data_IF_931905203099
#
_entry.id   IF_931905203099
#
_cell.length_a   1.000
_cell.length_b   1.000
_cell.length_c   1.000
_cell.angle_alpha   90.00
_cell.angle_beta   90.00
_cell.angle_gamma   90.00
#
_symmetry.space_group_name_H-M   'P 1'
#
loop_
_entity.id
_entity.type
_entity.pdbx_description
1 polymer ?
#
# COMPACT_ATOMS: atom_id res chain seq x y z
N UNK A 1 18.48 6.98 -6.47
CA UNK A 1 19.42 7.12 -6.20
C UNK A 1 19.88 8.18 -5.33
N UNK A 2 20.80 9.18 -6.06
CA UNK A 2 21.32 10.40 -5.72
C UNK A 2 20.65 10.94 -4.19
N UNK A 3 19.09 11.28 -4.19
CA UNK A 3 18.68 11.25 -3.68
C UNK A 3 18.84 10.52 -2.19
N UNK A 4 18.45 8.99 -2.01
CA UNK A 4 19.29 8.58 -0.81
C UNK A 4 20.12 8.51 -0.27
N UNK A 5 21.40 8.83 -1.08
CA UNK A 5 22.76 9.40 -1.38
C UNK A 5 22.89 10.55 0.23
N UNK A 6 21.82 11.74 -0.51
CA UNK A 6 22.10 12.83 0.27
C UNK A 6 21.55 12.59 1.52
N UNK A 7 20.66 12.17 1.76
CA UNK A 7 19.40 12.04 2.72
C UNK A 7 20.73 10.72 3.78
N UNK A 8 21.02 9.97 3.47
CA UNK A 8 21.76 9.27 3.61
C UNK A 8 22.77 10.74 5.43
N UNK A 9 23.58 10.89 4.14
CA UNK A 9 24.42 11.89 4.64
C UNK A 9 24.02 12.78 5.52
N UNK A 10 22.93 13.52 5.47
CA UNK A 10 22.09 14.49 6.28
C UNK A 10 22.01 13.65 7.38
N UNK A 11 21.44 12.44 7.98
CA UNK A 11 21.34 11.89 8.41
C UNK A 11 22.38 11.27 9.47
N UNK A 12 23.24 10.96 8.83
CA UNK A 12 24.90 10.43 9.50
C UNK A 12 25.20 11.70 10.38
N UNK A 13 25.08 12.82 9.08
CA UNK A 13 25.73 14.34 9.87
C UNK A 13 25.12 14.63 11.29
N UNK A 14 23.28 14.40 11.63
CA UNK A 14 22.42 15.08 12.40
C UNK A 14 22.93 14.05 13.55
N UNK A 15 23.29 12.37 12.90
CA UNK A 15 23.50 11.68 14.47
C UNK A 15 24.96 11.58 14.94
N UNK A 16 25.54 12.79 14.59
CA UNK A 16 27.52 13.03 15.04
C UNK A 16 28.27 11.77 14.36
N UNK A 17 27.52 10.93 13.53
CA UNK A 17 28.62 9.97 12.72
C UNK A 17 29.95 10.38 11.94
N UNK A 18 31.20 10.04 12.26
CA UNK A 18 32.05 9.96 10.93
C UNK A 18 31.90 9.41 9.61
N UNK A 19 31.13 8.82 9.61
CA UNK A 19 30.63 7.81 8.40
C UNK A 19 29.27 7.53 8.19
N UNK A 20 28.76 7.70 6.86
CA UNK A 20 27.49 6.86 6.29
C UNK A 20 27.79 5.35 6.37
N UNK A 21 26.57 4.72 7.25
CA UNK A 21 26.40 3.61 7.41
C UNK A 21 25.19 3.14 6.46
N UNK A 22 25.03 1.71 7.17
CA UNK A 22 23.97 0.95 5.89
C UNK A 22 22.47 1.30 6.99
N UNK A 23 22.65 1.33 8.10
CA UNK A 23 21.37 2.12 8.65
C UNK A 23 20.78 3.59 8.10
N UNK A 24 21.91 4.22 7.99
CA UNK A 24 22.07 5.78 7.74
C UNK A 24 20.96 5.87 6.42
N UNK A 25 21.36 4.85 5.17
CA UNK A 25 20.56 4.50 3.89
C UNK A 25 19.39 3.66 4.22
N UNK A 26 19.17 2.52 5.23
CA UNK A 26 17.90 2.41 4.92
C UNK A 26 16.52 3.59 5.82
N UNK A 27 17.24 3.97 6.98
CA UNK A 27 16.63 5.23 7.11
C UNK A 27 16.01 6.80 6.13
N UNK A 28 17.52 6.71 5.18
CA UNK A 28 17.30 7.40 4.11
C UNK A 28 15.85 7.13 3.10
N UNK A 29 16.04 5.77 3.15
CA UNK A 29 14.62 5.24 2.06
C UNK A 29 13.26 5.05 2.90
N UNK A 30 13.46 4.56 4.13
CA UNK A 30 12.26 4.99 5.02
C UNK A 30 11.62 6.90 4.91
N UNK A 31 12.13 7.45 5.13
CA UNK A 31 12.21 8.78 4.76
C UNK A 31 11.50 9.67 3.82
N UNK A 32 12.21 9.15 2.30
CA UNK A 32 11.85 9.46 1.21
C UNK A 32 11.04 8.94 0.82
N UNK A 33 10.35 7.48 0.97
CA UNK A 33 9.19 6.65 0.56
C UNK A 33 7.73 7.44 1.55
N UNK A 34 8.40 7.25 2.27
CA UNK A 34 7.34 7.07 3.98
C UNK A 34 7.00 8.65 4.35
N UNK A 35 7.81 9.26 3.96
CA UNK A 35 8.24 10.69 4.78
C UNK A 35 8.83 11.06 5.81
N UNK A 36 8.29 12.39 6.42
CA UNK A 36 8.69 12.61 8.06
C UNK A 36 7.90 11.71 8.90
N UNK A 37 8.81 11.20 9.89
CA UNK A 37 8.73 10.62 10.82
C UNK A 37 7.70 11.60 11.98
N UNK A 38 6.47 11.41 12.55
CA UNK A 38 6.10 12.25 13.27
C UNK A 38 6.25 11.87 14.99
N UNK A 39 7.14 12.36 15.33
CA UNK A 39 7.31 12.27 16.94
C UNK A 39 6.69 12.78 17.81
N UNK A 40 5.80 13.72 17.42
CA UNK A 40 4.91 14.18 18.46
C UNK A 40 3.48 13.61 18.42
N UNK A 41 2.94 13.12 17.60
CA UNK A 41 1.83 12.01 17.54
C UNK A 41 1.49 11.57 18.49
N UNK A 42 0.63 12.11 19.44
CA UNK A 42 0.16 11.36 20.39
C UNK A 42 -0.81 9.96 20.11
N UNK A 43 -0.36 9.07 20.36
CA UNK A 43 -1.46 7.65 19.59
C UNK A 43 -1.56 6.87 21.15
N UNK A 44 -2.69 6.45 21.44
CA UNK A 44 -3.12 5.86 22.34
C UNK A 44 -2.87 4.08 22.20
N UNK A 45 -2.65 3.69 23.68
CA UNK A 45 -2.38 2.32 23.42
C UNK A 45 -3.01 1.61 23.07
N UNK A 46 -4.26 1.46 22.50
CA UNK A 46 -5.54 0.94 22.32
C UNK A 46 -5.60 0.88 20.00
N UNK A 47 -5.16 2.43 20.01
CA UNK A 47 -4.92 3.03 18.62
C UNK A 47 -3.46 2.16 18.22
N UNK A 48 -2.48 2.25 18.82
CA UNK A 48 -1.48 1.87 18.62
C UNK A 48 -1.53 0.41 18.39
N UNK A 49 -2.02 -0.54 19.09
CA UNK A 49 -2.43 -2.25 19.04
C UNK A 49 -3.32 -2.06 18.07
N UNK A 50 -4.13 -1.42 17.68
CA UNK A 50 -5.14 -1.35 16.64
C UNK A 50 -4.69 -1.44 15.06
N UNK A 51 -3.38 -0.24 15.20
CA UNK A 51 -2.79 -0.07 13.86
C UNK A 51 -1.57 -1.54 13.57
N UNK A 52 -0.98 -1.56 15.23
CA UNK A 52 0.08 -2.87 15.08
C UNK A 52 -0.72 -4.08 14.11
N UNK A 53 -2.07 -4.64 14.56
CA UNK A 53 -2.69 -5.62 14.38
C UNK A 53 -3.12 -5.77 12.95
N UNK A 54 -3.79 -4.29 12.54
CA UNK A 54 -3.93 -4.01 10.91
C UNK A 54 -2.76 -4.17 10.20
N UNK A 55 -1.42 -3.58 10.12
CA UNK A 55 -0.40 -4.02 9.26
C UNK A 55 0.05 -5.62 9.64
N UNK A 56 -0.20 -6.22 10.64
CA UNK A 56 0.33 -7.49 10.72
C UNK A 56 -0.64 -8.33 10.31
N UNK A 57 -2.21 -7.36 9.68
CA UNK A 57 -2.84 -8.31 8.30
C UNK A 57 -2.39 -8.61 7.46
N UNK A 58 -1.88 -7.63 6.54
CA UNK A 58 -1.08 -7.04 5.55
C UNK A 58 -0.03 -8.38 5.18
N UNK A 59 0.87 -8.36 6.31
CA UNK A 59 1.96 -9.00 5.98
C UNK A 59 1.29 -10.25 6.25
N UNK A 60 0.73 -11.02 6.66
CA UNK A 60 0.46 -12.12 7.18
C UNK A 60 -0.48 -12.63 5.70
N UNK A 61 -1.27 -11.66 5.32
CA UNK A 61 -1.98 -12.47 3.70
C UNK A 61 -1.08 -12.40 2.68
N UNK A 62 -0.49 -11.33 3.26
CA UNK A 62 0.89 -11.09 1.72
C UNK A 62 1.90 -12.09 1.72
N UNK A 63 1.90 -12.78 3.05
CA UNK A 63 3.19 -14.28 2.75
C UNK A 63 2.13 -15.11 2.53
N UNK A 64 1.08 -15.40 2.77
CA UNK A 64 0.78 -16.85 2.99
C UNK A 64 -0.24 -16.93 0.99
N UNK A 65 -0.10 -15.73 0.15
CA UNK A 65 -0.28 -15.25 -0.88
C UNK A 65 0.83 -16.06 -2.38
N UNK A 66 0.70 -16.82 -2.68
CA UNK A 66 1.45 -17.25 -3.97
C UNK A 66 1.84 -15.32 -4.72
N UNK A 67 0.98 -15.02 -5.40
CA UNK A 67 0.95 -13.94 -5.71
C UNK A 67 1.00 -12.18 -5.48
N UNK A 68 1.06 -12.29 -4.00
CA UNK A 68 1.33 -10.70 -3.84
C UNK A 68 2.97 -10.24 -3.77
N UNK A 69 3.04 -9.29 -3.34
CA UNK A 69 4.47 -8.70 -3.75
C UNK A 69 4.93 -9.16 -2.41
N UNK A 70 6.19 -9.48 -2.50
CA UNK A 70 7.18 -9.84 -1.14
C UNK A 70 7.18 -8.60 -0.65
N UNK A 71 7.00 -9.03 0.86
CA UNK A 71 7.14 -8.08 2.46
C UNK A 71 8.44 -7.85 2.51
N UNK A 72 8.92 -6.35 2.42
CA UNK A 72 10.24 -6.24 2.50
C UNK A 72 9.78 -6.11 4.25
N UNK A 73 9.15 -5.16 4.66
CA UNK A 73 9.13 -4.34 6.67
C UNK A 73 7.46 -4.25 6.69
N UNK A 74 7.59 -4.57 7.85
CA UNK A 74 6.40 -3.93 8.72
C UNK A 74 6.54 -2.87 9.91
N UNK A 75 5.74 -2.04 9.76
CA UNK A 75 5.93 -0.42 10.98
C UNK A 75 4.86 -0.22 11.25
N UNK A 76 4.96 0.56 12.22
CA UNK A 76 3.67 0.80 12.91
C UNK A 76 4.25 2.60 13.77
N UNK A 77 5.48 2.94 12.89
CA UNK A 77 6.45 4.51 13.25
C UNK A 77 5.50 5.43 11.89
N UNK A 78 4.74 6.17 12.93
CA UNK A 78 3.82 6.75 11.92
C UNK A 78 4.90 8.09 11.00
N UNK A 79 4.38 8.13 9.95
CA UNK A 79 5.50 8.72 8.89
C UNK A 79 4.37 9.86 8.03
N UNK A 80 4.18 10.88 7.61
CA UNK A 80 3.40 11.41 6.36
C UNK A 80 1.96 11.26 6.86
N UNK A 81 1.10 10.97 5.69
CA UNK A 81 -0.41 10.65 6.48
C UNK A 81 -0.49 9.32 7.08
N UNK A 82 0.33 8.88 6.82
CA UNK A 82 -0.16 7.06 7.26
C UNK A 82 0.41 6.78 8.79
N UNK A 83 -0.11 5.73 9.39
CA UNK A 83 0.12 5.75 10.68
C UNK A 83 1.04 4.48 11.06
N UNK A 84 0.87 3.54 10.37
CA UNK A 84 1.79 2.32 9.81
C UNK A 84 1.80 1.97 8.53
N UNK A 85 2.70 1.55 8.04
CA UNK A 85 2.55 0.61 6.57
C UNK A 85 3.81 -0.73 6.82
N UNK A 86 3.16 -0.87 5.67
CA UNK A 86 3.33 -2.46 5.01
C UNK A 86 4.47 -2.88 3.95
N UNK A 87 5.80 -2.77 3.54
CA UNK A 87 6.20 -2.33 2.69
C UNK A 87 6.59 -3.40 1.59
N UNK A 88 6.42 -3.49 0.63
CA UNK A 88 6.25 -4.35 -0.50
C UNK A 88 7.72 -4.12 -1.84
N UNK A 89 8.22 -5.03 -1.86
CA UNK A 89 9.00 -5.22 -3.34
C UNK A 89 7.98 -5.02 -4.12
N UNK A 90 7.72 -4.19 -5.11
CA UNK A 90 6.97 -4.36 -6.38
C UNK A 90 7.78 -4.66 -7.37
N UNK A 91 6.86 -6.43 -7.85
CA UNK A 91 7.69 -7.17 -9.10
C UNK A 91 7.21 -5.96 -10.53
N UNK A 92 8.36 -5.30 -11.49
CA UNK A 92 7.84 -4.61 -12.58
C UNK A 92 7.39 -6.14 -13.75
N UNK A 93 5.82 -6.03 -13.50
CA UNK A 93 4.82 -6.86 -14.34
C UNK A 93 4.40 -6.04 -15.11
N UNK A 94 4.25 -6.41 -16.63
CA UNK A 94 3.98 -5.57 -17.70
C UNK A 94 2.91 -5.89 -18.41
N UNK A 95 2.13 -7.40 -17.43
CA UNK A 95 0.93 -8.17 -17.70
C UNK A 95 0.68 -8.79 -15.73
N UNK A 96 -0.95 -8.35 -16.07
CA UNK A 96 -1.16 -8.59 -14.73
C UNK A 96 -2.38 -10.09 -14.76
N UNK A 97 -2.14 -11.26 -14.73
CA UNK A 97 -3.26 -11.95 -14.43
C UNK A 97 -4.79 -11.62 -13.44
N UNK A 98 -5.70 -12.59 -13.65
CA UNK A 98 -7.17 -12.37 -12.93
C UNK A 98 -6.64 -12.71 -11.09
N UNK A 99 -6.08 -13.95 -11.59
CA UNK A 99 -5.12 -14.48 -10.15
C UNK A 99 -4.66 -13.64 -9.23
N UNK A 100 -3.55 -12.75 -9.90
CA UNK A 100 -2.76 -12.11 -9.20
C UNK A 100 -3.01 -10.91 -8.87
N UNK A 101 -4.15 -10.08 -9.39
CA UNK A 101 -4.94 -8.83 -8.99
C UNK A 101 -5.69 -9.20 -7.86
N UNK A 102 -6.24 -10.70 -8.07
CA UNK A 102 -7.49 -11.06 -6.81
C UNK A 102 -6.29 -11.23 -5.25
N UNK A 103 -5.11 -11.52 -5.24
CA UNK A 103 -4.18 -12.14 -4.27
C UNK A 103 -3.81 -10.67 -3.90
N UNK A 104 -3.48 -9.40 -4.81
CA UNK A 104 -2.73 -8.23 -4.77
C UNK A 104 -4.63 -7.58 -3.54
N UNK A 105 -5.64 -7.37 -4.47
CA UNK A 105 -6.89 -7.37 -3.81
C UNK A 105 -6.96 -7.64 -2.13
N UNK A 106 -7.24 -8.95 -2.05
CA UNK A 106 -6.77 -9.82 -0.79
C UNK A 106 -5.76 -9.26 0.40
N UNK A 107 -4.30 -9.22 -0.21
CA UNK A 107 -3.83 -8.77 0.31
C UNK A 107 -4.01 -7.37 0.93
N UNK A 108 -4.05 -6.48 0.68
CA UNK A 108 -4.87 -4.84 0.70
C UNK A 108 -5.88 -4.91 1.51
N UNK A 109 -6.64 -6.38 1.41
CA UNK A 109 -7.89 -6.25 2.65
C UNK A 109 -7.36 -6.81 3.58
N UNK A 110 -6.10 -7.61 4.30
CA UNK A 110 -5.63 -8.01 5.11
C UNK A 110 -5.86 -7.46 6.43
N UNK A 111 -5.20 -5.83 6.55
CA UNK A 111 -5.49 -4.86 7.70
C UNK A 111 -6.95 -5.28 8.06
N UNK A 112 -7.98 -4.53 7.78
CA UNK A 112 -8.83 -4.67 7.65
C UNK A 112 -9.74 -5.54 8.11
N UNK A 113 -9.28 -6.97 7.68
CA UNK A 113 -9.65 -8.62 8.09
C UNK A 113 -8.87 -8.55 9.25
N UNK A 114 -7.60 -8.22 9.76
CA UNK A 114 -7.29 -9.02 10.92
C UNK A 114 -7.82 -7.87 12.24
N UNK A 115 -8.32 -6.47 12.07
CA UNK A 115 -9.00 -5.88 12.89
C UNK A 115 -10.22 -6.47 13.02
N UNK A 116 -11.60 -6.79 12.17
CA UNK A 116 -12.13 -7.95 12.41
C UNK A 116 -12.28 -8.38 12.87
N UNK A 117 -11.00 -9.88 12.38
CA UNK A 117 -10.63 -11.38 13.37
C UNK A 117 -10.66 -10.91 14.94
N UNK A 118 -9.70 -9.77 15.26
CA UNK A 118 -9.51 -10.01 16.38
C UNK A 118 -10.42 -8.94 17.50
N UNK A 119 -10.84 -8.17 16.88
CA UNK A 119 -11.47 -6.79 18.14
C UNK A 119 -12.86 -7.09 17.35
N UNK A 120 -13.61 -7.91 16.72
CA UNK A 120 -15.15 -8.32 15.95
C UNK A 120 -15.45 -6.59 15.60
N UNK A 121 -14.71 -6.02 15.20
CA UNK A 121 -14.67 -4.38 15.30
C UNK A 121 -14.07 -3.95 13.96
N UNK A 122 -14.59 -3.09 12.99
CA UNK A 122 -13.64 -2.44 12.11
C UNK A 122 -13.48 -0.88 12.34
N UNK A 123 -12.63 -0.69 11.83
CA UNK A 123 -11.71 1.20 12.02
C UNK A 123 -12.31 1.74 10.70
N UNK A 124 -12.63 3.16 10.87
CA UNK A 124 -12.11 3.73 9.89
C UNK A 124 -10.16 3.94 9.20
N UNK A 125 -9.37 3.14 9.54
CA UNK A 125 -7.78 3.41 9.10
C UNK A 125 -7.58 2.44 8.06
N UNK A 126 -8.87 1.77 7.18
CA UNK A 126 -8.49 1.28 6.21
C UNK A 126 -9.30 1.72 4.99
N UNK A 127 -9.12 3.23 4.53
CA UNK A 127 -9.73 4.29 3.90
C UNK A 127 -9.07 4.32 2.55
N UNK A 128 -7.93 3.88 2.47
CA UNK A 128 -7.03 4.19 1.61
C UNK A 128 -7.04 2.87 0.66
N UNK A 129 -6.71 1.21 1.84
CA UNK A 129 -7.04 0.34 1.13
C UNK A 129 -8.23 0.07 0.50
N UNK A 130 -9.16 0.17 1.16
CA UNK A 130 -10.64 0.29 0.82
C UNK A 130 -10.77 0.85 -0.77
N UNK A 131 -10.47 1.91 -0.86
CA UNK A 131 -10.13 3.14 -2.42
C UNK A 131 -9.23 2.17 -2.97
N UNK A 132 -8.22 1.78 -2.62
CA UNK A 132 -7.34 1.08 -3.65
C UNK A 132 -7.93 -0.36 -3.92
N UNK A 133 -8.65 -0.92 -3.23
CA UNK A 133 -9.54 -2.01 -3.81
C UNK A 133 -10.61 -1.81 -4.70
N UNK A 134 -11.42 -1.11 -4.43
CA UNK A 134 -12.51 -0.30 -4.89
C UNK A 134 -11.86 0.00 -6.43
N UNK A 135 -11.08 0.88 -6.69
CA UNK A 135 -10.35 1.09 -7.89
C UNK A 135 -9.88 0.00 -8.75
N UNK A 136 -8.91 -1.03 -8.33
CA UNK A 136 -8.82 -2.32 -9.23
C UNK A 136 -10.21 -3.15 -9.42
N UNK A 137 -10.67 -3.48 -8.43
CA UNK A 137 -12.64 -4.38 -9.11
C UNK A 137 -13.00 -3.24 -9.89
N UNK A 138 -13.02 -2.54 -10.39
CA UNK A 138 -14.10 -1.45 -11.03
C UNK A 138 -13.11 -1.96 -12.47
N UNK A 139 -11.67 -1.64 -12.30
CA UNK A 139 -10.87 -1.96 -13.53
C UNK A 139 -10.82 -3.22 -13.93
N UNK A 140 -10.56 -4.39 -12.69
CA UNK A 140 -11.12 -5.86 -13.77
C UNK A 140 -12.15 -5.81 -14.66
N UNK A 141 -13.80 -5.53 -13.93
CA UNK A 141 -14.93 -5.26 -14.66
C UNK A 141 -14.84 -3.95 -16.56
N UNK A 142 -14.64 -2.94 -15.96
CA UNK A 142 -14.17 -1.82 -16.67
C UNK A 142 -13.68 -1.64 -17.85
N UNK A 143 -12.04 -2.25 -17.66
CA UNK A 143 -11.04 -1.60 -18.41
C UNK A 143 -10.60 -2.90 -19.13
N UNK A 144 -10.28 -3.87 -18.15
CA UNK A 144 -9.55 -5.12 -18.74
C UNK A 144 -10.19 -6.10 -19.06
N UNK A 145 -12.23 -6.40 -18.77
CA UNK A 145 -12.78 -7.53 -19.15
C UNK A 145 -12.47 -8.62 -18.67
N UNK A 146 -11.89 -8.41 -17.09
CA UNK A 146 -11.39 -10.36 -16.77
C UNK A 146 -12.78 -10.46 -15.74
N UNK A 147 -13.75 -10.04 -16.13
CA UNK A 147 -14.86 -10.78 -15.47
C UNK A 147 -15.85 -11.46 -16.61
N UNK A 148 -15.73 -12.91 -15.54
CA UNK A 148 -16.65 -13.99 -17.03
C UNK A 148 -17.80 -14.08 -17.63
N UNK A 149 -18.74 -13.17 -16.29
CA UNK A 149 -20.34 -12.67 -16.10
C UNK A 149 -20.26 -11.68 -17.48
N UNK A 150 -19.55 -10.88 -17.59
CA UNK A 150 -20.03 -9.93 -18.75
C UNK A 150 -19.01 -9.66 -19.89
N UNK A 151 -17.73 -11.03 -19.67
CA UNK A 151 -17.12 -11.40 -21.27
C UNK A 151 -16.30 -10.76 -21.33
N UNK A 152 -15.47 -10.74 -22.58
CA UNK A 152 -14.42 -10.04 -22.73
C UNK A 152 -14.91 -8.74 -23.99
N UNK A 153 -15.08 -7.51 -23.17
CA UNK A 153 -15.56 -6.25 -23.19
C UNK A 153 -14.95 -5.58 -22.79
N UNK A 154 -14.80 -4.10 -22.69
CA UNK A 154 -14.28 -3.15 -22.06
C UNK A 154 -15.30 -1.38 -22.19
N UNK A 155 -15.16 -0.87 -21.36
CA UNK A 155 -15.80 0.35 -21.22
C UNK A 155 -14.91 1.38 -21.21
N UNK A 156 -13.78 1.54 -21.44
CA UNK A 156 -12.39 2.05 -21.39
C UNK A 156 -12.38 2.59 -22.57
N UNK A 157 -12.13 3.82 -23.08
CA UNK A 157 -12.07 4.45 -24.62
C UNK A 157 -10.36 4.83 -24.23
N UNK A 158 -9.42 3.93 -24.77
CA UNK A 158 -8.10 4.39 -25.30
C UNK A 158 -7.59 5.72 -25.91
N UNK A 159 -8.78 6.46 -26.48
CA UNK A 159 -8.97 7.46 -27.86
C UNK A 159 -8.38 9.29 -26.65
N UNK A 160 -8.57 8.67 -25.72
CA UNK A 160 -8.73 10.05 -25.09
C UNK A 160 -10.00 11.22 -25.19
N UNK A 161 -11.00 10.67 -25.74
CA UNK A 161 -12.75 11.43 -25.80
C UNK A 161 -12.71 11.70 -24.69
N UNK A 162 -13.21 10.25 -23.92
CA UNK A 162 -13.91 10.35 -23.08
C UNK A 162 -13.63 11.45 -21.90
N UNK A 163 -12.35 11.86 -21.95
CA UNK A 163 -12.31 12.51 -20.66
C UNK A 163 -12.78 13.61 -20.60
N UNK A 164 -13.25 14.20 -21.86
CA UNK A 164 -14.28 15.59 -22.20
C UNK A 164 -15.70 15.17 -21.75
N UNK A 165 -16.16 14.36 -21.89
CA UNK A 165 -17.76 13.52 -21.21
C UNK A 165 -17.94 13.25 -19.78
N UNK A 166 -18.43 14.31 -19.62
CA UNK A 166 -19.32 13.86 -18.10
C UNK A 166 -20.36 13.01 -17.49
N UNK A 167 -20.47 11.92 -18.64
CA UNK A 167 -20.89 10.95 -18.29
C UNK A 167 -20.23 9.70 -18.52
N UNK A 168 -20.17 8.62 -17.16
CA UNK A 168 -19.48 7.38 -18.00
C UNK A 168 -20.15 6.59 -18.61
N UNK A 169 -19.87 5.92 -19.42
CA UNK A 169 -20.07 4.89 -20.28
C UNK A 169 -20.91 3.58 -20.04
N UNK A 170 -20.89 3.79 -18.48
CA UNK A 170 -21.87 2.40 -17.81
C UNK A 170 -22.68 3.22 -16.51
N UNK A 171 -23.52 2.41 -15.94
CA UNK A 171 -24.59 2.44 -14.56
C UNK A 171 -23.82 2.30 -13.68
#
# INVERSE_FOLDING_TARGET
>A
IANVCNEAALIAARNNKPAVDKQDFLDAVDRIIGGLEKKNKIITAEEKKAIAIHEAGHATVSWMLEHAAPLIKVTIVPRGQSLGAAWYLPEERQIVRTDQMLDEMCATMGGRAAEKVTFNKISTGALSDLEKVTRQARAMVTIYGLNEKIGNVTYYDSSGQSEYSFSKPYS
#
